data_IF_879868967238
#
_entry.id   IF_879868967238
#
_cell.length_a   1.000
_cell.length_b   1.000
_cell.length_c   1.000
_cell.angle_alpha   90.00
_cell.angle_beta   90.00
_cell.angle_gamma   90.00
#
_symmetry.space_group_name_H-M   'P 1'
#
loop_
_entity.id
_entity.type
_entity.pdbx_description
1 polymer ?
#
# COMPACT_ATOMS: atom_id res chain seq x y z
N UNK A 1 -24.17 19.36 -11.78
CA UNK A 1 -23.55 17.95 -12.28
C UNK A 1 -23.02 17.49 -10.86
N UNK A 2 -24.01 16.23 -10.70
CA UNK A 2 -23.14 15.18 -9.61
C UNK A 2 -22.22 14.47 -10.36
N UNK A 3 -20.97 14.47 -9.72
CA UNK A 3 -19.74 14.23 -10.23
C UNK A 3 -19.42 12.78 -9.57
N UNK A 4 -19.93 11.34 -10.72
CA UNK A 4 -20.23 10.26 -9.65
C UNK A 4 -18.79 9.68 -8.90
N UNK A 5 -18.50 9.37 -8.25
CA UNK A 5 -17.26 8.98 -6.98
C UNK A 5 -17.01 8.34 -7.70
N UNK A 6 -15.95 7.32 -8.55
CA UNK A 6 -15.53 5.78 -8.55
C UNK A 6 -15.17 5.24 -7.39
N UNK A 7 -15.89 3.92 -7.22
CA UNK A 7 -15.63 2.89 -6.00
C UNK A 7 -14.18 2.19 -6.39
N UNK A 8 -14.32 1.83 -7.75
CA UNK A 8 -13.46 0.97 -7.91
C UNK A 8 -12.90 1.36 -9.26
N UNK A 9 -11.81 1.72 -9.83
CA UNK A 9 -10.87 2.12 -10.93
C UNK A 9 -10.07 1.14 -11.82
N UNK A 10 -10.15 1.35 -12.79
CA UNK A 10 -9.53 0.30 -13.92
C UNK A 10 -7.77 0.12 -13.91
N UNK A 11 -7.33 0.98 -13.56
CA UNK A 11 -6.14 1.18 -12.64
C UNK A 11 -5.34 -0.15 -11.71
N UNK A 12 -6.38 0.16 -10.84
CA UNK A 12 -6.59 -0.84 -9.56
C UNK A 12 -6.97 -2.10 -9.53
N UNK A 13 -7.51 -2.40 -11.03
CA UNK A 13 -7.91 -3.72 -11.38
C UNK A 13 -6.25 -4.53 -12.16
N UNK A 14 -5.79 -3.77 -13.34
CA UNK A 14 -4.47 -4.03 -13.63
C UNK A 14 -3.45 -4.27 -12.83
N UNK A 15 -3.44 -3.71 -11.55
CA UNK A 15 -2.42 -3.87 -10.76
C UNK A 15 -2.76 -4.74 -9.38
N UNK A 16 -4.27 -4.95 -9.04
CA UNK A 16 -4.60 -6.57 -8.47
C UNK A 16 -3.98 -7.64 -9.58
N UNK A 17 -3.98 -7.24 -10.76
CA UNK A 17 -3.84 -8.60 -11.69
C UNK A 17 -2.44 -8.76 -11.59
N UNK A 18 -1.91 -7.50 -12.26
CA UNK A 18 -0.07 -7.91 -11.81
C UNK A 18 0.04 -8.59 -10.77
N UNK A 19 -0.29 -8.24 -9.60
CA UNK A 19 0.16 -8.97 -7.90
C UNK A 19 -0.34 -10.37 -7.78
N UNK A 20 -1.58 -10.94 -8.68
CA UNK A 20 -1.97 -12.61 -8.53
C UNK A 20 -1.13 -13.03 -9.70
N UNK A 21 -0.74 -12.56 -10.51
CA UNK A 21 -0.03 -13.05 -11.49
C UNK A 21 1.80 -13.53 -11.23
N UNK A 22 2.13 -12.11 -10.44
CA UNK A 22 3.59 -12.47 -9.61
C UNK A 22 2.90 -13.49 -8.79
N UNK A 23 2.41 -13.01 -7.42
CA UNK A 23 2.14 -13.94 -6.78
C UNK A 23 2.12 -15.46 -7.14
N UNK A 24 1.08 -15.88 -7.99
CA UNK A 24 0.89 -17.25 -8.68
C UNK A 24 2.34 -17.97 -9.31
N UNK A 25 3.65 -17.38 -9.51
CA UNK A 25 4.61 -17.59 -10.30
C UNK A 25 5.29 -18.60 -8.84
N UNK A 26 5.94 -19.58 -9.00
CA UNK A 26 6.61 -20.58 -8.28
C UNK A 26 8.28 -19.81 -8.07
N UNK A 27 8.75 -19.78 -7.27
CA UNK A 27 9.96 -19.72 -6.95
C UNK A 27 10.99 -19.72 -7.53
N UNK A 28 12.10 -18.89 -8.17
CA UNK A 28 13.15 -19.38 -9.29
C UNK A 28 12.60 -19.34 -10.85
N UNK A 29 11.05 -19.07 -11.02
CA UNK A 29 10.55 -19.06 -12.49
C UNK A 29 10.96 -17.24 -12.84
N UNK A 30 10.54 -17.02 -13.68
CA UNK A 30 10.94 -15.64 -14.61
C UNK A 30 9.32 -15.07 -14.36
N UNK A 31 9.48 -13.93 -14.09
CA UNK A 31 8.10 -13.26 -13.62
C UNK A 31 7.33 -13.31 -15.54
N UNK A 32 6.12 -13.40 -15.12
CA UNK A 32 5.32 -13.70 -16.90
C UNK A 32 5.35 -12.55 -17.02
N UNK A 33 5.29 -12.09 -18.55
CA UNK A 33 5.13 -11.07 -19.08
C UNK A 33 4.10 -10.32 -18.82
N UNK A 34 2.63 -10.73 -18.91
CA UNK A 34 1.70 -10.12 -18.18
C UNK A 34 1.46 -9.36 -16.68
N UNK A 35 2.66 -9.64 -16.25
CA UNK A 35 2.96 -9.30 -14.77
C UNK A 35 2.73 -7.36 -15.45
N UNK A 36 4.04 -7.30 -16.23
CA UNK A 36 4.92 -5.65 -17.40
C UNK A 36 3.65 -5.72 -17.27
N UNK A 37 3.23 -6.16 -18.24
CA UNK A 37 2.43 -5.60 -19.01
C UNK A 37 0.98 -4.50 -18.43
N UNK A 38 0.77 -5.02 -17.48
CA UNK A 38 -0.54 -4.64 -16.51
C UNK A 38 0.25 -3.40 -16.01
N UNK A 39 1.41 -2.99 -15.31
CA UNK A 39 1.84 -2.40 -14.95
C UNK A 39 1.75 -1.09 -15.60
N UNK A 40 2.88 -1.40 -16.69
CA UNK A 40 3.13 -0.55 -18.14
C UNK A 40 2.10 0.01 -18.81
N UNK A 41 0.76 -0.24 -18.59
CA UNK A 41 -0.64 0.43 -18.93
C UNK A 41 -0.57 1.53 -17.93
N UNK A 42 -0.56 1.25 -16.57
CA UNK A 42 -0.98 2.19 -15.49
C UNK A 42 0.58 3.55 -15.39
N UNK A 43 1.48 2.79 -16.02
CA UNK A 43 2.64 3.94 -15.95
C UNK A 43 2.72 4.28 -17.39
N UNK A 44 2.34 4.23 -18.55
CA UNK A 44 2.30 4.85 -19.72
C UNK A 44 1.20 6.01 -19.37
N UNK A 45 -0.06 5.62 -19.07
CA UNK A 45 -1.18 6.69 -18.64
C UNK A 45 -0.82 7.77 -18.27
N UNK A 46 0.75 7.89 -17.47
CA UNK A 46 0.96 8.89 -16.49
C UNK A 46 2.57 9.28 -17.40
N UNK A 47 2.67 8.50 -18.66
CA UNK A 47 3.58 9.42 -19.64
C UNK A 47 4.62 8.33 -19.10
N UNK A 48 5.21 7.75 -18.18
CA UNK A 48 6.05 7.13 -17.78
C UNK A 48 6.67 6.27 -18.69
N UNK A 49 8.09 5.64 -18.76
CA UNK A 49 8.76 4.69 -19.08
C UNK A 49 8.19 3.43 -18.81
N UNK A 50 7.92 2.25 -19.27
CA UNK A 50 7.91 0.86 -18.82
C UNK A 50 8.72 0.74 -17.82
N UNK A 51 8.26 -0.26 -16.81
CA UNK A 51 9.27 -0.49 -15.27
C UNK A 51 10.59 -1.14 -15.79
N UNK A 52 10.88 -2.07 -16.96
CA UNK A 52 12.00 -2.80 -16.97
C UNK A 52 12.75 -1.56 -17.57
N UNK A 53 12.53 -1.06 -18.35
CA UNK A 53 13.17 0.37 -18.78
C UNK A 53 13.72 1.06 -17.94
N UNK A 54 13.04 1.92 -17.20
CA UNK A 54 13.18 2.75 -15.99
C UNK A 54 13.81 2.42 -15.21
N UNK A 55 13.74 1.20 -14.76
CA UNK A 55 14.64 0.03 -13.64
C UNK A 55 16.53 0.16 -14.21
N UNK A 56 16.66 -0.19 -15.29
CA UNK A 56 17.23 -0.34 -16.38
C UNK A 56 18.23 0.73 -16.39
N UNK A 57 17.54 2.24 -16.55
CA UNK A 57 17.87 3.11 -16.72
C UNK A 57 18.51 4.05 -15.63
N UNK A 58 17.67 3.75 -14.32
CA UNK A 58 17.53 4.83 -13.47
C UNK A 58 17.89 4.33 -12.15
N UNK A 59 18.14 2.91 -12.25
CA UNK A 59 17.85 2.21 -10.92
C UNK A 59 19.64 1.45 -10.63
N UNK A 60 19.68 1.50 -9.10
CA UNK A 60 21.03 1.03 -9.09
C UNK A 60 20.77 -0.38 -8.57
N UNK A 61 19.96 -1.35 -8.98
CA UNK A 61 19.45 -2.47 -9.32
C UNK A 61 18.50 -2.83 -10.24
N UNK A 62 18.83 -2.82 -11.62
CA UNK A 62 18.17 -3.26 -12.66
C UNK A 62 17.76 -4.07 -12.97
N UNK A 63 18.38 -5.11 -12.24
CA UNK A 63 17.68 -6.98 -12.25
C UNK A 63 16.34 -6.98 -11.36
N UNK A 64 15.97 -5.80 -10.86
CA UNK A 64 14.82 -6.30 -9.55
C UNK A 64 13.96 -6.27 -10.12
N UNK A 65 13.13 -5.69 -11.69
CA UNK A 65 12.30 -6.39 -12.19
C UNK A 65 11.88 -7.99 -12.64
N UNK A 66 13.03 -8.35 -12.47
CA UNK A 66 13.39 -10.16 -13.19
C UNK A 66 12.79 -11.00 -11.93
N UNK A 67 12.76 -10.40 -10.78
CA UNK A 67 12.70 -11.60 -9.56
C UNK A 67 11.32 -11.46 -9.06
N UNK A 68 10.61 -12.43 -8.95
CA UNK A 68 9.21 -12.29 -7.97
C UNK A 68 9.40 -11.31 -7.12
N UNK A 69 9.81 -11.67 -5.27
CA UNK A 69 10.77 -10.48 -4.55
C UNK A 69 10.65 -9.11 -4.98
N UNK A 70 11.12 -8.80 -5.85
CA UNK A 70 11.37 -7.59 -6.43
C UNK A 70 10.44 -6.61 -6.89
N UNK A 71 9.62 -7.58 -8.00
CA UNK A 71 8.34 -7.37 -8.46
C UNK A 71 7.42 -7.21 -7.70
N UNK A 72 7.15 -7.62 -6.54
CA UNK A 72 6.21 -7.77 -5.44
C UNK A 72 6.49 -6.07 -4.50
N UNK A 73 7.76 -5.92 -4.91
CA UNK A 73 7.64 -4.66 -3.70
C UNK A 73 7.67 -3.46 -5.36
N UNK A 74 7.79 -3.40 -6.40
CA UNK A 74 7.92 -3.13 -7.57
C UNK A 74 5.96 -2.57 -7.60
N UNK A 75 5.27 -3.37 -7.44
CA UNK A 75 3.95 -3.58 -7.72
C UNK A 75 3.52 -2.83 -6.31
N UNK A 76 3.68 -3.37 -5.70
CA UNK A 76 3.35 -2.92 -3.85
C UNK A 76 3.45 -0.85 -4.04
N UNK A 77 4.85 -0.93 -4.51
CA UNK A 77 5.05 0.58 -4.50
C UNK A 77 4.23 1.41 -5.90
N UNK A 78 4.05 0.66 -6.89
CA UNK A 78 2.88 1.51 -8.03
C UNK A 78 1.94 1.44 -7.45
N UNK A 79 1.37 0.61 -6.70
CA UNK A 79 -0.41 0.82 -6.13
C UNK A 79 -0.17 1.52 -4.63
N UNK A 80 1.11 2.37 -4.45
CA UNK A 80 1.09 3.35 -3.30
C UNK A 80 0.79 4.73 -3.99
N UNK A 81 1.23 4.50 -4.94
CA UNK A 81 1.48 5.72 -5.62
C UNK A 81 0.04 6.46 -6.73
N UNK A 82 -0.27 5.27 -7.65
CA UNK A 82 -1.80 5.04 -8.17
C UNK A 82 -2.76 5.68 -7.84
N UNK A 83 -2.59 4.71 -6.78
CA UNK A 83 -4.14 4.75 -5.71
C UNK A 83 -3.71 5.68 -4.58
N UNK A 84 -3.57 6.27 -4.35
CA UNK A 84 -2.75 7.79 -3.32
C UNK A 84 -3.86 8.40 -2.90
N UNK A 85 -4.47 8.77 -1.79
CA UNK A 85 -6.17 9.12 -0.91
C UNK A 85 -6.83 8.44 -1.39
N UNK A 86 -7.09 7.24 -2.07
CA UNK A 86 -7.98 6.38 -2.39
C UNK A 86 -8.45 5.55 -1.12
N UNK A 87 -8.18 5.89 0.51
CA UNK A 87 -7.96 4.61 1.29
C UNK A 87 -7.38 3.23 1.23
N UNK A 88 -7.30 2.77 -0.11
CA UNK A 88 -6.49 1.99 -0.30
C UNK A 88 -5.32 1.05 0.77
N UNK A 89 -4.53 1.97 0.64
CA UNK A 89 -3.19 1.68 1.14
C UNK A 89 -3.40 1.04 2.65
N UNK A 90 -4.45 1.63 3.33
CA UNK A 90 -4.64 1.04 4.89
C UNK A 90 -5.20 -0.82 4.60
N UNK A 91 -6.11 -1.01 3.69
CA UNK A 91 -6.31 -2.53 3.44
C UNK A 91 -4.87 -2.61 2.96
N UNK A 92 -4.17 -2.55 1.92
CA UNK A 92 -3.26 -3.37 1.33
C UNK A 92 -1.86 -3.22 2.73
N UNK A 93 -1.97 -2.78 3.57
CA UNK A 93 -0.70 -2.92 3.92
C UNK A 93 -1.07 -4.04 5.25
N UNK A 94 -2.33 -3.92 5.64
CA UNK A 94 -3.12 -5.34 6.41
C UNK A 94 -2.96 -6.74 5.72
N UNK A 95 -3.48 -7.06 4.55
CA UNK A 95 -3.51 -7.79 3.66
C UNK A 95 -2.26 -8.56 3.27
N UNK A 96 -1.15 -7.78 3.19
CA UNK A 96 -0.22 -8.12 3.16
C UNK A 96 1.01 -8.34 4.51
N UNK A 97 0.30 -8.07 5.35
CA UNK A 97 0.48 -8.53 6.89
C UNK A 97 1.92 -7.00 7.49
N UNK A 98 2.10 -5.85 6.55
CA UNK A 98 3.11 -5.24 6.66
C UNK A 98 2.73 -4.00 7.36
N UNK A 99 1.38 -3.82 7.81
CA UNK A 99 0.85 -2.37 8.93
C UNK A 99 1.27 -2.68 10.26
N UNK A 100 2.19 -3.43 10.75
CA UNK A 100 2.91 -4.07 12.13
C UNK A 100 4.18 -2.66 11.89
N UNK A 101 5.25 -3.83 10.78
CA UNK A 101 6.14 -2.95 10.23
C UNK A 101 6.43 -1.54 9.96
N UNK A 102 5.29 -1.46 9.30
CA UNK A 102 5.21 0.07 8.36
C UNK A 102 4.49 1.46 9.74
N UNK A 103 4.30 0.85 10.89
CA UNK A 103 3.11 1.92 11.54
C UNK A 103 3.90 1.95 12.57
N UNK A 104 4.05 0.86 13.61
CA UNK A 104 4.38 0.95 14.79
C UNK A 104 5.63 1.37 15.15
N UNK A 105 5.73 2.48 16.01
CA UNK A 105 6.77 3.56 16.93
C UNK A 105 6.96 4.37 15.41
N UNK A 106 6.13 4.63 14.57
CA UNK A 106 6.34 5.99 13.63
C UNK A 106 5.51 7.14 14.20
N UNK A 107 5.87 8.02 13.83
CA UNK A 107 5.16 9.47 13.50
C UNK A 107 4.47 9.76 12.50
N UNK A 108 3.52 10.50 12.97
CA UNK A 108 2.61 10.86 12.25
C UNK A 108 3.65 12.62 12.23
N UNK A 109 3.73 13.43 11.01
CA UNK A 109 4.85 14.61 11.21
C UNK A 109 3.41 15.15 10.48
N UNK A 110 3.74 16.85 10.85
CA UNK A 110 3.33 17.68 9.92
C UNK A 110 4.45 18.89 10.10
N UNK A 111 3.76 19.77 9.55
CA UNK A 111 4.18 21.29 9.69
C UNK A 111 3.82 22.19 10.63
N UNK A 112 4.92 23.33 11.11
CA UNK A 112 4.46 24.21 12.70
C UNK A 112 3.17 24.83 12.18
N UNK A 113 2.31 24.88 11.86
CA UNK A 113 1.47 25.52 11.35
C UNK A 113 0.65 26.85 11.98
N UNK A 114 0.90 27.02 13.66
CA UNK A 114 0.48 27.58 14.67
C UNK A 114 1.52 28.92 14.64
N UNK A 115 2.93 28.99 13.62
CA UNK A 115 4.00 30.18 13.74
C UNK A 115 3.81 31.01 12.56
N UNK A 116 4.11 32.02 13.27
CA UNK A 116 3.71 33.38 12.26
C UNK A 116 4.81 33.51 10.87
N UNK A 117 6.00 33.23 11.35
CA UNK A 117 6.98 33.25 10.52
C UNK A 117 7.13 32.46 9.57
N UNK A 118 7.83 32.47 8.13
CA UNK A 118 8.26 31.61 7.21
C UNK A 118 8.79 30.65 7.61
N UNK A 119 10.25 30.57 8.24
CA UNK A 119 11.20 29.74 8.60
C UNK A 119 10.40 28.96 9.73
N UNK A 120 9.71 29.28 10.86
CA UNK A 120 9.18 28.52 11.96
C UNK A 120 8.15 27.89 10.97
N UNK A 121 7.28 28.24 10.12
CA UNK A 121 6.04 27.66 9.86
C UNK A 121 6.14 25.71 9.09
N UNK A 122 7.53 25.76 8.28
CA UNK A 122 7.90 25.12 7.41
C UNK A 122 9.20 23.94 8.05
N UNK A 123 8.87 24.03 9.83
CA UNK A 123 9.84 22.99 10.66
C UNK A 123 8.85 21.95 10.50
N UNK A 124 9.47 21.06 10.47
CA UNK A 124 8.72 19.70 10.58
C UNK A 124 8.75 19.03 11.87
N UNK A 125 7.50 18.96 12.20
CA UNK A 125 7.16 18.32 13.69
C UNK A 125 6.75 17.04 14.03
N UNK A 126 6.68 16.03 15.32
CA UNK A 126 6.59 14.80 15.63
C UNK A 126 4.83 15.54 15.92
N UNK A 127 4.05 14.73 15.86
CA UNK A 127 2.52 15.36 16.27
C UNK A 127 2.17 14.49 16.82
N UNK A 128 2.16 13.01 16.73
CA UNK A 128 2.02 11.95 16.94
C UNK A 128 2.71 10.72 17.21
N UNK A 129 2.95 9.40 17.92
CA UNK A 129 3.38 8.24 17.76
C UNK A 129 2.21 6.95 17.15
N UNK A 130 2.66 7.00 16.31
CA UNK A 130 1.31 5.56 16.23
C UNK A 130 2.00 4.27 16.81
N UNK A 131 0.95 3.58 17.45
CA UNK A 131 1.37 2.30 18.03
C UNK A 131 0.25 1.39 17.14
N UNK A 132 0.74 0.31 16.35
CA UNK A 132 0.64 -0.22 15.61
C UNK A 132 0.75 -2.38 16.59
N UNK A 133 -0.11 -3.12 16.57
CA UNK A 133 0.03 -4.19 17.71
C UNK A 133 -0.60 -5.34 16.93
N UNK A 134 -0.09 -6.51 17.21
CA UNK A 134 -0.86 -7.78 16.23
C UNK A 134 -2.48 -7.84 16.78
N UNK A 135 -2.71 -7.22 17.28
CA UNK A 135 -4.23 -7.32 17.70
C UNK A 135 -5.09 -6.27 16.41
N UNK A 136 -4.19 -5.14 16.17
CA UNK A 136 -5.30 -3.99 15.48
C UNK A 136 -4.82 -4.79 14.02
N UNK A 137 -4.68 -5.50 13.49
CA UNK A 137 -4.69 -6.55 12.06
C UNK A 137 -6.66 -6.60 12.49
N UNK A 138 -6.95 -7.37 13.38
CA UNK A 138 -8.72 -7.60 13.43
C UNK A 138 -9.12 -6.82 14.27
N UNK A 139 -10.63 -6.46 13.98
CA UNK A 139 -11.80 -5.81 14.90
C UNK A 139 -12.11 -6.08 15.94
N UNK A 140 -12.29 -5.89 17.45
CA UNK A 140 -13.20 -5.98 18.55
C UNK A 140 -14.67 -6.38 18.06
N UNK A 141 -14.97 -7.44 18.52
CA UNK A 141 -16.22 -7.88 18.56
C UNK A 141 -16.69 -7.13 19.29
N UNK A 142 -17.54 -6.41 19.01
CA UNK A 142 -18.67 -5.88 20.20
C UNK A 142 -19.47 -6.46 21.17
N UNK A 143 -18.98 -5.93 22.22
CA UNK A 143 -19.25 -6.68 23.79
C UNK A 143 -20.60 -7.33 23.82
N UNK A 144 -21.80 -5.82 23.77
CA UNK A 144 -22.82 -7.01 23.49
C UNK A 144 -22.91 -7.90 22.71
N UNK A 145 -22.72 -7.87 21.34
CA UNK A 145 -22.88 -9.08 20.64
C UNK A 145 -22.47 -10.64 21.12
N UNK A 146 -21.15 -10.45 22.05
CA UNK A 146 -20.83 -11.83 22.90
C UNK A 146 -22.09 -11.75 23.86
N UNK A 147 -22.29 -10.65 24.33
CA UNK A 147 -23.15 -10.88 25.56
C UNK A 147 -24.21 -12.04 24.88
N UNK A 148 -24.87 -11.66 24.01
CA UNK A 148 -25.92 -12.14 23.45
C UNK A 148 -25.81 -13.12 22.80
N UNK A 149 -24.90 -14.00 21.98
CA UNK A 149 -24.06 -14.85 21.50
C UNK A 149 -23.26 -15.67 22.48
N UNK A 150 -23.18 -16.61 23.51
CA UNK A 150 -22.45 -16.94 24.39
C UNK A 150 -21.00 -17.99 22.94
N UNK A 151 -21.86 -18.31 21.76
CA UNK A 151 -20.67 -19.16 21.04
C UNK A 151 -19.48 -17.84 20.65
N UNK A 152 -20.13 -16.75 20.78
CA UNK A 152 -19.41 -15.59 20.11
C UNK A 152 -18.06 -15.56 20.93
N UNK A 153 -16.40 -15.51 20.32
CA UNK A 153 -15.77 -15.45 20.85
C UNK A 153 -14.87 -14.09 20.68
N UNK A 154 -14.19 -13.49 21.45
CA UNK A 154 -13.65 -11.70 21.46
C UNK A 154 -12.14 -12.36 19.72
N UNK A 155 -11.88 -11.35 19.91
CA UNK A 155 -10.50 -11.57 18.18
C UNK A 155 -9.14 -11.25 19.37
N UNK A 156 -8.15 -12.66 19.05
CA UNK A 156 -7.14 -12.32 19.88
C UNK A 156 -6.54 -10.82 20.38
N UNK A 157 -6.08 -10.63 21.71
CA UNK A 157 -6.02 -9.56 22.08
C UNK A 157 -6.86 -8.65 22.73
N UNK A 158 -7.71 -8.80 22.27
CA UNK A 158 -9.12 -7.81 22.60
C UNK A 158 -9.74 -8.12 24.17
#
# INVERSE_FOLDING_TARGET
>A
EEYPFPIVRLADLYLMYAEALNEATENGEFVPAAVYTNIDIVRKRSGLEGVVDSWKKYSTNPNKPSTKEGMREIIRKERQIELALEGVRYHDLRRWKLARSTYNNTFIRGWSIDQENTEDYYVIRNIAQKKYSQKDYLWPVKYDDIIRNPKLKQNPGW
#
